data_IF_385121927488
#
_entry.id   IF_385121927488
#
_cell.length_a   1.000
_cell.length_b   1.000
_cell.length_c   1.000
_cell.angle_alpha   90.00
_cell.angle_beta   90.00
_cell.angle_gamma   90.00
#
_symmetry.space_group_name_H-M   'P 1'
#
loop_
_entity.id
_entity.type
_entity.pdbx_description
1 polymer ?
#
# COMPACT_ATOMS: atom_id res chain seq x y z
N UNK A 1 7.02 4.85 -27.89
CA UNK A 1 6.74 5.86 -26.89
C UNK A 1 5.26 6.16 -26.92
N UNK A 2 4.76 5.44 -26.21
CA UNK A 2 3.52 5.47 -26.35
C UNK A 2 2.62 5.28 -24.76
N UNK A 3 3.08 5.22 -23.99
CA UNK A 3 2.60 5.14 -22.52
C UNK A 3 2.83 7.04 -21.75
N UNK A 4 4.15 7.06 -21.61
CA UNK A 4 4.29 8.37 -20.55
C UNK A 4 2.99 9.68 -21.48
N UNK A 5 3.43 9.71 -22.87
CA UNK A 5 2.86 11.08 -23.07
C UNK A 5 1.42 10.91 -23.25
N UNK A 6 0.55 10.01 -23.12
CA UNK A 6 -0.75 9.64 -22.81
C UNK A 6 -1.46 10.25 -21.50
N UNK A 7 -0.44 9.56 -20.66
CA UNK A 7 -0.50 9.78 -19.26
C UNK A 7 -0.32 11.47 -18.13
N UNK A 8 0.40 12.05 -19.41
CA UNK A 8 0.55 13.22 -19.13
C UNK A 8 -0.26 13.65 -19.56
N UNK A 9 -1.72 14.33 -21.20
CA UNK A 9 -2.56 14.42 -21.53
C UNK A 9 -3.52 14.41 -20.58
N UNK A 10 -3.61 12.91 -20.17
CA UNK A 10 -4.83 12.38 -19.08
C UNK A 10 -5.06 13.68 -17.76
N UNK A 11 -3.49 13.26 -17.23
CA UNK A 11 -3.45 14.49 -15.96
C UNK A 11 -3.86 15.91 -16.10
N UNK A 12 -3.37 16.27 -17.36
CA UNK A 12 -3.95 17.88 -17.63
C UNK A 12 -5.39 18.07 -17.97
N UNK A 13 -6.00 17.01 -18.79
CA UNK A 13 -6.98 17.06 -19.32
C UNK A 13 -8.12 16.79 -17.94
N UNK A 14 -7.81 16.41 -16.65
CA UNK A 14 -8.14 16.11 -15.31
C UNK A 14 -8.22 17.36 -14.15
N UNK A 15 -7.03 18.37 -14.37
CA UNK A 15 -6.86 19.47 -14.31
C UNK A 15 -5.86 19.22 -12.71
N UNK A 16 -4.73 18.08 -12.94
CA UNK A 16 -4.07 17.71 -12.13
C UNK A 16 -2.36 18.11 -12.77
N UNK A 17 -2.74 18.86 -13.83
CA UNK A 17 -1.40 18.76 -14.42
C UNK A 17 -1.26 20.49 -15.02
N UNK A 18 -0.67 21.63 -14.36
CA UNK A 18 -0.13 22.71 -15.12
C UNK A 18 0.70 22.40 -15.77
N UNK A 19 0.35 22.91 -16.95
CA UNK A 19 1.96 23.05 -18.26
C UNK A 19 1.79 24.88 -18.46
N UNK A 20 3.00 25.71 -17.71
CA UNK A 20 2.96 26.83 -18.18
C UNK A 20 4.65 27.17 -19.42
N UNK A 21 4.66 27.87 -20.33
CA UNK A 21 5.81 27.46 -21.25
C UNK A 21 6.86 26.84 -20.66
N UNK A 22 7.55 26.87 -19.27
CA UNK A 22 8.74 26.14 -19.36
C UNK A 22 8.56 24.83 -18.19
N UNK A 23 7.41 25.11 -17.15
CA UNK A 23 7.14 24.44 -16.17
C UNK A 23 6.06 23.60 -15.92
N UNK A 24 6.43 22.21 -16.43
CA UNK A 24 5.31 21.36 -15.63
C UNK A 24 5.05 20.82 -14.27
N UNK A 25 3.96 21.19 -13.18
CA UNK A 25 3.45 21.44 -12.26
C UNK A 25 2.59 20.41 -12.01
N UNK A 26 2.66 19.36 -11.02
CA UNK A 26 1.70 18.91 -10.85
C UNK A 26 0.94 19.41 -9.55
N UNK A 27 -0.55 19.55 -10.03
CA UNK A 27 -1.13 20.47 -8.68
C UNK A 27 -2.42 19.35 -8.23
N UNK A 28 -3.33 19.98 -7.39
CA UNK A 28 -4.28 19.19 -6.73
C UNK A 28 -3.14 17.57 -6.46
N UNK A 29 -2.36 17.19 -5.92
CA UNK A 29 -1.85 16.71 -5.20
C UNK A 29 -2.62 15.79 -4.29
N UNK A 30 -3.48 16.17 -3.28
CA UNK A 30 -4.05 15.41 -2.21
C UNK A 30 -4.87 14.57 -3.27
N UNK A 31 -6.22 15.49 -4.11
CA UNK A 31 -6.50 15.52 -4.67
C UNK A 31 -6.49 13.87 -5.99
N UNK A 32 -5.14 13.82 -6.20
CA UNK A 32 -5.05 13.59 -7.09
C UNK A 32 -4.51 11.46 -5.96
N UNK A 33 -4.23 11.68 -4.85
CA UNK A 33 -4.04 10.38 -3.93
C UNK A 33 -4.88 9.84 -3.69
N UNK A 34 -6.20 10.52 -3.45
CA UNK A 34 -7.25 10.08 -3.06
C UNK A 34 -7.90 9.43 -4.19
N UNK A 35 -7.90 10.13 -5.15
CA UNK A 35 -8.26 9.27 -6.59
C UNK A 35 -7.05 8.43 -6.90
N UNK A 36 -6.15 8.25 -6.41
CA UNK A 36 -5.16 6.92 -7.06
C UNK A 36 -5.67 5.66 -5.88
N UNK A 37 -5.95 6.12 -4.87
CA UNK A 37 -6.37 5.14 -4.02
C UNK A 37 -7.73 4.77 -4.37
N UNK A 38 -8.55 5.43 -4.91
CA UNK A 38 -9.92 4.88 -5.19
C UNK A 38 -10.10 3.88 -6.38
N UNK A 39 -8.82 4.48 -7.52
CA UNK A 39 -8.61 4.02 -8.44
C UNK A 39 -8.06 2.65 -8.69
N UNK A 40 -7.02 2.70 -7.35
CA UNK A 40 -6.36 1.09 -7.46
C UNK A 40 -7.03 0.38 -6.68
N UNK A 41 -8.11 0.93 -5.63
CA UNK A 41 -8.99 -0.50 -5.08
C UNK A 41 -9.62 -0.90 -5.91
N UNK A 42 -11.01 0.24 -6.76
CA UNK A 42 -11.78 -0.54 -7.24
C UNK A 42 -11.33 -1.15 -8.81
N UNK A 43 -10.06 -0.89 -9.40
CA UNK A 43 -9.36 -1.82 -10.83
C UNK A 43 -8.46 -3.04 -10.84
N UNK A 44 -7.40 -2.14 -9.55
CA UNK A 44 -6.49 -3.15 -9.22
C UNK A 44 -6.24 -4.20 -8.45
N UNK A 45 -6.15 -3.52 -6.99
CA UNK A 45 -6.36 -4.68 -5.65
C UNK A 45 -7.08 -6.10 -5.91
N UNK A 46 -8.15 -6.03 -6.36
CA UNK A 46 -8.98 -7.49 -6.37
C UNK A 46 -8.14 -8.38 -7.60
N UNK A 47 -7.50 -8.27 -8.38
CA UNK A 47 -7.04 -8.64 -9.74
C UNK A 47 -5.28 -8.94 -8.98
N UNK A 48 -4.85 -8.54 -7.55
CA UNK A 48 -3.11 -8.89 -7.32
C UNK A 48 -3.45 -9.99 -6.12
N UNK A 49 -4.53 -10.00 -5.34
CA UNK A 49 -5.57 -11.04 -4.77
C UNK A 49 -4.79 -12.55 -5.21
N UNK A 50 -4.21 -13.56 -4.93
CA UNK A 50 -3.84 -14.46 -5.81
C UNK A 50 -4.21 -15.58 -4.79
N UNK A 51 -4.04 -15.72 -2.84
CA UNK A 51 -3.96 -16.48 -2.09
C UNK A 51 -4.70 -15.86 -1.34
N UNK A 52 -5.67 -16.86 -0.38
CA UNK A 52 -5.83 -16.21 1.15
C UNK A 52 -5.86 -17.45 1.87
N UNK A 53 -5.73 -17.00 3.09
CA UNK A 53 -5.31 -18.15 4.41
C UNK A 53 -6.34 -17.52 5.51
N UNK A 54 -6.47 -18.17 6.18
CA UNK A 54 -6.58 -17.99 7.78
C UNK A 54 -5.48 -17.99 8.81
N UNK A 55 -5.39 -17.17 9.86
CA UNK A 55 -4.93 -17.53 10.73
C UNK A 55 -6.00 -17.48 12.14
N UNK A 56 -5.22 -18.11 13.36
CA UNK A 56 -6.33 -18.30 14.39
C UNK A 56 -6.48 -16.85 15.03
N UNK A 57 -5.47 -16.16 14.97
CA UNK A 57 -5.72 -14.86 15.25
C UNK A 57 -4.71 -13.52 15.20
N UNK A 58 -5.33 -12.48 14.57
CA UNK A 58 -4.31 -11.69 13.93
C UNK A 58 -3.90 -10.58 15.14
N UNK A 59 -4.03 -10.82 16.19
CA UNK A 59 -3.86 -9.85 16.87
C UNK A 59 -2.28 -10.21 17.26
N UNK A 60 -1.69 -11.51 16.76
CA UNK A 60 -0.77 -12.09 17.18
C UNK A 60 0.38 -11.76 16.13
N UNK A 61 0.17 -11.00 15.18
CA UNK A 61 0.44 -11.09 14.03
C UNK A 61 2.14 -10.49 14.05
N UNK A 62 2.86 -9.84 15.56
CA UNK A 62 4.17 -9.59 15.76
C UNK A 62 5.02 -10.47 16.62
N UNK A 63 4.36 -12.06 16.44
CA UNK A 63 4.39 -13.30 16.82
C UNK A 63 4.60 -14.29 15.65
N UNK A 64 4.40 -13.72 14.06
CA UNK A 64 4.56 -14.27 12.85
C UNK A 64 5.79 -14.33 12.74
N UNK A 65 6.26 -15.40 12.04
CA UNK A 65 7.80 -15.93 11.57
C UNK A 65 8.02 -14.23 10.70
N UNK A 66 9.45 -13.77 10.71
CA UNK A 66 9.65 -12.79 10.11
C UNK A 66 9.54 -13.04 8.40
N UNK A 67 8.85 -11.86 7.74
CA UNK A 67 8.42 -12.22 6.56
C UNK A 67 9.69 -12.76 5.40
N UNK A 68 9.82 -13.83 4.60
CA UNK A 68 10.60 -13.98 3.65
C UNK A 68 11.16 -12.85 2.30
N UNK A 69 11.96 -13.01 2.01
CA UNK A 69 12.93 -12.19 0.70
C UNK A 69 11.77 -11.75 0.30
N UNK A 70 11.95 -10.63 -0.41
CA UNK A 70 10.84 -9.76 -1.22
C UNK A 70 9.27 -10.33 -0.99
N UNK A 71 8.95 -10.02 0.75
CA UNK A 71 7.98 -9.70 0.91
C UNK A 71 7.63 -8.51 1.80
N UNK A 72 6.08 -8.25 1.64
CA UNK A 72 6.23 -7.06 2.04
C UNK A 72 4.61 -6.99 3.00
N UNK A 73 4.56 -6.36 4.28
CA UNK A 73 3.06 -6.10 5.16
C UNK A 73 2.59 -4.93 3.98
N UNK A 74 1.40 -4.72 3.78
CA UNK A 74 0.58 -3.66 3.48
C UNK A 74 -0.69 -3.89 4.68
N UNK A 75 -1.41 -2.99 4.12
CA UNK A 75 -2.79 -2.80 4.72
C UNK A 75 -2.85 -2.33 6.77
N UNK A 76 -3.64 -3.26 7.16
CA UNK A 76 -3.95 -3.16 8.54
C UNK A 76 -2.09 -3.42 9.32
N UNK A 77 -1.58 -4.54 9.12
CA UNK A 77 -0.19 -4.86 9.83
C UNK A 77 0.71 -3.24 9.76
N UNK A 78 0.68 -2.99 8.20
CA UNK A 78 1.60 -2.39 7.92
C UNK A 78 1.44 -0.54 8.71
N UNK A 79 0.24 -0.87 8.75
CA UNK A 79 -0.94 0.73 9.42
C UNK A 79 -0.48 0.33 11.30
N UNK A 80 -0.18 -0.60 11.67
CA UNK A 80 -0.54 -0.42 13.04
C UNK A 80 0.98 -0.41 13.37
N UNK A 81 2.13 -1.13 12.80
CA UNK A 81 3.53 -0.34 12.23
C UNK A 81 4.19 0.92 12.27
N UNK A 82 3.15 1.24 11.43
CA UNK A 82 3.96 2.89 11.14
C UNK A 82 2.96 3.92 12.25
N UNK A 83 1.91 3.34 13.01
CA UNK A 83 1.16 4.47 13.39
C UNK A 83 1.16 3.89 15.08
N UNK A 84 0.87 3.17 15.42
CA UNK A 84 0.47 2.17 16.36
C UNK A 84 -0.61 2.40 17.07
N UNK A 85 -1.82 2.71 16.12
CA UNK A 85 -2.98 2.62 16.21
C UNK A 85 -4.10 2.05 15.93
N UNK A 86 -3.75 1.05 15.37
CA UNK A 86 -4.81 -0.16 14.60
C UNK A 86 -4.31 -1.05 15.76
N UNK A 87 -5.25 -1.80 15.76
CA UNK A 87 -5.11 -3.33 16.20
C UNK A 87 -5.36 -4.32 15.11
N UNK A 88 -4.84 -4.79 14.13
CA UNK A 88 -5.21 -5.33 12.93
C UNK A 88 -6.56 -6.37 13.06
N UNK A 89 -7.18 -6.51 12.02
CA UNK A 89 -7.97 -7.55 12.50
C UNK A 89 -7.97 -8.09 10.45
N UNK A 90 -7.33 -7.67 9.70
CA UNK A 90 -6.47 -8.79 8.21
C UNK A 90 -5.10 -8.68 8.23
N UNK A 91 -4.52 -9.33 7.34
CA UNK A 91 -2.98 -9.67 7.11
C UNK A 91 -2.67 -9.21 5.51
N UNK A 92 -2.62 -8.44 5.05
CA UNK A 92 -2.24 -8.24 3.88
C UNK A 92 -0.77 -8.34 3.45
N UNK A 93 -0.46 -9.37 2.74
CA UNK A 93 1.28 -9.63 2.56
C UNK A 93 0.98 -9.77 0.66
N UNK A 94 2.23 -8.56 0.61
CA UNK A 94 2.87 -8.22 -1.02
C UNK A 94 3.73 -9.30 -1.43
N UNK A 95 3.71 -10.52 -1.74
CA UNK A 95 4.62 -11.39 -2.40
C UNK A 95 3.80 -11.84 -3.50
N UNK A 96 5.70 -12.73 -4.52
CA UNK A 96 4.77 -12.88 -5.77
C UNK A 96 4.42 -15.21 -5.09
N UNK A 97 5.03 -15.06 -3.82
CA UNK A 97 4.98 -16.90 -2.78
C UNK A 97 5.49 -16.79 -1.76
N UNK A 98 4.80 -17.28 -1.22
CA UNK A 98 5.24 -17.70 -0.07
C UNK A 98 6.17 -19.17 0.14
N UNK A 99 7.10 -19.63 0.66
CA UNK A 99 7.51 -20.88 1.01
C UNK A 99 6.29 -21.42 2.34
N UNK A 100 6.27 -22.76 1.47
CA UNK A 100 5.62 -23.47 2.10
C UNK A 100 6.58 -23.66 3.93
N UNK A 101 7.44 -23.97 4.27
CA UNK A 101 7.77 -23.55 5.53
C UNK A 101 7.05 -22.41 6.30
N UNK A 102 7.05 -21.60 5.45
CA UNK A 102 6.69 -19.94 6.39
C UNK A 102 5.15 -19.97 6.66
N UNK A 103 4.32 -20.39 5.64
CA UNK A 103 3.07 -20.89 5.84
C UNK A 103 2.86 -21.46 6.51
N UNK A 104 3.26 -22.83 7.22
CA UNK A 104 2.96 -24.00 8.21
C UNK A 104 4.06 -22.92 9.55
N UNK A 105 4.69 -22.14 9.38
CA UNK A 105 5.00 -21.55 10.43
C UNK A 105 4.49 -20.45 11.18
N UNK A 106 3.96 -20.00 9.82
CA UNK A 106 3.11 -18.50 10.83
C UNK A 106 1.75 -19.17 11.21
N UNK A 107 1.20 -20.59 10.75
CA UNK A 107 0.24 -21.18 11.21
C UNK A 107 -0.91 -21.29 10.18
N UNK A 108 -0.48 -20.36 8.80
CA UNK A 108 -1.33 -20.63 7.95
C UNK A 108 -2.05 -21.74 7.32
N UNK A 109 -3.60 -21.34 7.19
CA UNK A 109 -4.32 -22.65 6.53
C UNK A 109 -5.39 -21.98 5.51
N UNK A 110 -5.09 -22.57 4.28
CA UNK A 110 -5.73 -22.04 2.80
C UNK A 110 -7.38 -22.00 2.99
N UNK A 111 -7.96 -20.62 2.95
CA UNK A 111 -9.18 -20.22 2.89
C UNK A 111 -9.64 -19.17 2.24
N UNK A 112 -10.24 -19.19 1.24
CA UNK A 112 -11.34 -18.21 0.12
C UNK A 112 -11.72 -16.98 0.78
N UNK A 113 -11.87 -17.22 2.52
CA UNK A 113 -12.71 -16.15 3.09
C UNK A 113 -11.70 -16.08 3.78
N UNK A 114 -10.36 -16.24 4.22
CA UNK A 114 -9.58 -16.05 4.98
C UNK A 114 -8.90 -14.53 5.59
N UNK A 115 -8.48 -14.29 6.54
CA UNK A 115 -8.29 -12.99 7.16
C UNK A 115 -6.95 -12.66 6.54
N UNK A 116 -5.68 -13.35 6.50
CA UNK A 116 -4.50 -13.13 5.78
C UNK A 116 -4.92 -12.83 3.54
N UNK A 117 -4.33 -11.91 3.18
CA UNK A 117 -4.40 -11.82 1.80
C UNK A 117 -3.17 -12.02 1.27
N UNK A 118 -3.00 -12.25 0.37
CA UNK A 118 -1.44 -12.66 -0.20
C UNK A 118 -1.75 -11.59 -1.93
N UNK A 119 -0.96 -10.63 -2.18
CA UNK A 119 -1.18 -9.70 -3.02
C UNK A 119 0.33 -9.88 -3.62
N UNK A 120 -0.08 -9.92 -5.14
CA UNK A 120 1.17 -9.91 -6.21
C UNK A 120 1.73 -8.71 -6.54
N UNK A 121 3.14 -8.35 -6.09
CA UNK A 121 3.56 -6.94 -6.39
C UNK A 121 3.36 -6.61 -7.94
N UNK A 122 2.92 -5.15 -7.93
CA UNK A 122 3.06 -4.75 -8.84
C UNK A 122 3.87 -3.28 -9.67
N UNK A 123 4.82 -3.22 -8.36
CA UNK A 123 5.94 -2.29 -8.57
C UNK A 123 7.40 -2.54 -9.03
N UNK A 124 7.80 -2.23 -9.64
CA UNK A 124 9.38 -2.48 -10.20
C UNK A 124 10.59 -2.20 -8.74
N UNK A 125 11.79 -2.79 -8.98
CA UNK A 125 12.31 -2.98 -8.03
C UNK A 125 12.98 -1.95 -7.84
N UNK A 126 13.02 -0.75 -9.00
CA UNK A 126 14.11 0.58 -8.87
C UNK A 126 13.50 1.42 -7.89
N UNK A 127 11.90 0.78 -7.57
CA UNK A 127 10.65 2.13 -6.99
C UNK A 127 10.81 1.76 -5.66
N UNK A 128 11.52 0.05 -5.00
CA UNK A 128 11.53 -0.21 -3.72
C UNK A 128 13.00 0.70 -3.51
N UNK A 129 13.65 0.39 -3.93
CA UNK A 129 15.18 1.31 -3.32
C UNK A 129 15.03 2.41 -3.15
N UNK A 130 14.16 3.38 -3.86
CA UNK A 130 14.11 4.91 -4.52
C UNK A 130 13.30 5.17 -2.81
N UNK A 131 11.95 4.54 -2.50
CA UNK A 131 10.95 4.63 -1.64
C UNK A 131 12.08 4.51 -0.52
N UNK A 132 12.87 3.53 0.04
CA UNK A 132 13.31 3.31 1.04
C UNK A 132 14.65 4.32 1.57
N UNK A 133 15.15 5.18 0.66
CA UNK A 133 16.07 6.25 0.38
C UNK A 133 15.13 7.23 0.77
N UNK A 134 14.01 7.83 -0.23
CA UNK A 134 13.04 9.20 0.62
C UNK A 134 12.62 8.85 1.82
N UNK A 135 12.28 8.11 2.08
CA UNK A 135 11.44 7.35 3.45
C UNK A 135 12.48 6.53 4.47
N UNK A 136 13.56 7.70 4.99
CA UNK A 136 13.97 6.67 6.01
C UNK A 136 13.63 6.70 7.23
N UNK A 137 12.10 6.13 8.06
CA UNK A 137 11.70 6.18 8.67
C UNK A 137 10.75 5.07 8.48
N UNK A 138 10.24 4.24 7.32
CA UNK A 138 10.06 3.16 6.65
C UNK A 138 10.77 2.27 7.05
N UNK A 139 9.85 0.88 7.18
CA UNK A 139 10.22 -0.42 7.60
C UNK A 139 10.86 -1.11 6.24
N UNK A 140 11.92 -1.40 6.40
CA UNK A 140 12.32 -2.19 5.14
C UNK A 140 11.26 -3.26 4.15
N UNK A 141 10.69 -4.48 5.48
CA UNK A 141 9.29 -4.91 5.26
C UNK A 141 8.00 -4.40 4.84
N UNK A 142 7.95 -3.15 5.01
CA UNK A 142 6.38 -2.63 4.57
C UNK A 142 6.21 -1.95 2.89
N UNK A 143 5.43 -1.93 2.39
CA UNK A 143 4.95 -1.53 0.75
C UNK A 143 5.09 0.11 1.76
N UNK A 144 4.96 0.86 0.28
CA UNK A 144 5.01 2.28 0.43
C UNK A 144 3.76 2.83 1.28
N UNK A 145 4.04 3.87 2.19
CA UNK A 145 2.87 4.49 2.90
C UNK A 145 1.58 4.73 1.84
N UNK A 146 1.99 5.59 0.63
CA UNK A 146 0.34 5.76 -0.21
C UNK A 146 -0.36 4.21 -0.91
N UNK A 147 0.08 2.89 -0.78
CA UNK A 147 -0.21 1.59 -0.78
C UNK A 147 -0.99 1.23 0.48
N UNK A 148 -0.11 1.57 1.65
CA UNK A 148 -1.13 1.33 2.68
C UNK A 148 -1.92 2.11 3.57
N UNK A 149 -2.23 3.23 3.26
CA UNK A 149 -3.07 4.20 2.82
C UNK A 149 -4.44 4.03 2.45
N UNK A 150 -4.22 3.15 1.07
CA UNK A 150 -5.40 2.94 0.42
C UNK A 150 -5.90 1.53 0.40
N UNK A 151 -5.03 0.55 1.01
CA UNK A 151 -5.26 -0.57 1.34
C UNK A 151 -6.03 -0.59 2.69
N UNK A 152 -6.12 0.72 3.79
CA UNK A 152 -6.60 1.26 4.63
C UNK A 152 -8.31 1.45 4.27
N UNK A 153 -7.82 2.20 3.35
CA UNK A 153 -9.00 2.54 2.97
C UNK A 153 -10.56 1.86 2.11
N UNK A 154 -9.85 0.41 2.13
CA UNK A 154 -10.34 -0.80 1.42
C UNK A 154 -11.68 -0.86 2.11
N UNK A 155 -12.17 -0.43 3.23
CA UNK A 155 -13.19 -0.89 4.03
C UNK A 155 -13.26 0.16 4.98
N UNK A 156 -14.52 0.84 5.06
CA UNK A 156 -14.87 2.27 5.97
C UNK A 156 -14.98 1.64 7.54
N UNK A 157 -14.34 0.98 7.60
CA UNK A 157 -14.01 0.89 8.77
C UNK A 157 -13.51 2.56 10.23
N UNK A 158 -14.00 3.20 11.05
CA UNK A 158 -13.97 3.96 11.38
C UNK A 158 -12.61 4.14 11.92
N UNK A 159 -11.64 2.86 12.84
CA UNK A 159 -10.55 3.13 12.85
C UNK A 159 -9.40 2.66 11.79
N UNK A 160 -9.98 2.28 10.60
CA UNK A 160 -8.98 1.72 9.91
C UNK A 160 -8.55 3.53 9.24
N UNK A 161 -9.69 3.96 8.74
CA UNK A 161 -9.82 5.78 8.53
C UNK A 161 -9.12 6.40 9.31
N UNK A 162 -9.13 6.46 10.58
CA UNK A 162 -7.86 7.12 11.51
C UNK A 162 -6.96 7.01 11.15
N UNK A 163 -6.49 5.94 10.85
CA UNK A 163 -5.12 5.57 11.12
C UNK A 163 -4.71 5.62 9.44
N UNK A 164 -5.28 5.49 8.25
CA UNK A 164 -4.97 5.98 7.15
C UNK A 164 -4.87 7.67 7.04
N UNK A 165 -5.42 8.33 8.14
CA UNK A 165 -5.08 10.14 8.29
C UNK A 165 -4.15 10.36 9.14
N UNK A 166 -3.77 8.94 9.89
CA UNK A 166 -2.72 9.21 10.76
C UNK A 166 -1.14 9.14 10.02
N UNK A 167 -1.41 7.93 8.84
CA UNK A 167 -0.47 7.57 7.60
C UNK A 167 0.01 8.92 6.78
N UNK A 168 -1.53 9.60 6.24
CA UNK A 168 -1.12 10.57 5.53
C UNK A 168 -0.63 12.01 5.94
N UNK A 169 -0.88 11.97 7.18
CA UNK A 169 -0.35 13.21 7.85
C UNK A 169 1.00 13.17 8.12
N UNK A 170 1.49 12.08 8.43
CA UNK A 170 3.10 11.42 8.39
C UNK A 170 3.75 11.46 7.43
N UNK A 171 3.45 10.96 6.14
CA UNK A 171 4.25 10.27 5.23
C UNK A 171 3.81 11.08 3.51
N UNK A 172 2.56 11.55 3.83
CA UNK A 172 1.90 11.99 2.14
C UNK A 172 1.72 13.46 1.86
N UNK A 173 1.76 13.99 3.70
CA UNK A 173 1.44 15.54 3.27
C UNK A 173 2.75 16.16 2.94
N UNK A 174 3.81 16.08 2.95
CA UNK A 174 4.77 16.48 2.49
C UNK A 174 4.98 15.95 1.03
N UNK A 175 4.19 15.00 0.44
CA UNK A 175 4.33 15.35 -1.31
C UNK A 175 2.68 16.21 -1.68
N UNK A 176 2.35 16.40 -1.03
CA UNK A 176 1.07 17.76 -1.54
C UNK A 176 1.42 18.82 -0.81
N UNK A 177 2.31 19.95 0.16
CA UNK A 177 2.73 20.64 -0.17
C UNK A 177 3.69 21.08 -1.50
N UNK A 178 3.00 22.53 -1.68
CA UNK A 178 3.78 23.08 -3.05
C UNK A 178 5.15 23.34 -2.51
N UNK A 179 6.01 23.92 -2.80
CA UNK A 179 7.38 24.25 -3.32
C UNK A 179 7.04 25.42 -3.47
#
# INVERSE_FOLDING_TARGET
MGSVGNVLVHLRSMGFLLDDDDVRRLVERERLIERWATDYLARLRHRLIHHRYRVASVRDWEHMPRLPPNAWWGGDVAGARLTRHLSPEQVTIYTRALPDEWVVRAGLQPDPDGNVEVLAPFWGDALISRWHRDLADLPQDCVHPLLIYADLLANDEERRSETAKRLYDKFLRQLTTPD
#
